data_IF_280915417945
#
_entry.id   IF_280915417945
#
_cell.length_a   1.000
_cell.length_b   1.000
_cell.length_c   1.000
_cell.angle_alpha   90.00
_cell.angle_beta   90.00
_cell.angle_gamma   90.00
#
_symmetry.space_group_name_H-M   'P 1'
#
loop_
_entity.id
_entity.type
_entity.pdbx_description
1 polymer ?
#
# COMPACT_ATOMS: atom_id res chain seq x y z
N UNK A 1 16.48 25.94 18.47
CA UNK A 1 16.19 24.46 17.20
C UNK A 1 16.95 24.77 16.15
N UNK A 2 18.69 23.32 16.22
CA UNK A 2 18.77 23.86 15.18
C UNK A 2 18.36 23.23 14.04
N UNK A 3 18.36 23.94 12.68
CA UNK A 3 18.12 23.75 11.71
C UNK A 3 18.88 22.80 11.11
N UNK A 4 18.81 21.47 10.20
CA UNK A 4 19.28 19.72 10.01
C UNK A 4 19.97 20.75 8.94
N UNK A 5 21.41 19.93 8.57
CA UNK A 5 22.79 20.39 7.45
C UNK A 5 21.71 19.66 6.67
N UNK A 6 22.08 19.90 4.95
CA UNK A 6 21.62 19.41 3.81
C UNK A 6 22.07 18.14 3.45
N UNK A 7 22.75 17.88 4.09
CA UNK A 7 23.71 16.75 4.34
C UNK A 7 22.95 15.41 5.06
N UNK A 8 23.22 15.80 6.26
CA UNK A 8 22.07 15.02 7.11
C UNK A 8 20.40 14.66 6.21
N UNK A 9 19.92 15.98 5.41
CA UNK A 9 18.67 15.67 5.01
C UNK A 9 18.98 14.30 3.68
N UNK A 10 19.93 15.06 2.83
CA UNK A 10 20.07 14.01 2.13
C UNK A 10 20.35 12.11 2.07
N UNK A 11 21.09 12.17 3.23
CA UNK A 11 21.57 11.11 3.74
C UNK A 11 19.96 10.09 4.30
N UNK A 12 19.19 11.06 5.24
CA UNK A 12 17.85 10.36 6.04
C UNK A 12 16.82 10.33 4.54
N UNK A 13 17.10 10.64 3.93
CA UNK A 13 16.02 10.51 2.75
C UNK A 13 16.25 9.58 1.52
N UNK A 14 17.90 9.17 1.66
CA UNK A 14 18.69 7.99 1.09
C UNK A 14 18.06 6.73 2.06
N UNK A 15 18.72 6.95 2.90
CA UNK A 15 18.35 5.27 3.75
C UNK A 15 16.18 5.25 3.88
N UNK A 16 15.19 6.46 3.91
CA UNK A 16 14.33 6.30 3.50
C UNK A 16 13.83 5.49 2.24
N UNK A 17 14.42 5.96 0.99
CA UNK A 17 14.10 5.26 0.28
C UNK A 17 14.84 3.80 0.26
N UNK A 18 16.15 3.59 0.44
CA UNK A 18 16.19 2.46 0.79
C UNK A 18 15.02 1.13 1.56
N UNK A 19 15.06 1.78 2.61
CA UNK A 19 13.61 1.05 3.99
C UNK A 19 12.54 0.70 2.97
N UNK A 20 11.84 2.21 2.36
CA UNK A 20 10.89 1.52 1.79
C UNK A 20 11.02 0.54 0.36
N UNK A 21 11.81 0.57 -0.50
CA UNK A 21 12.11 -0.39 -1.31
C UNK A 21 12.40 -1.84 -0.71
N UNK A 22 12.92 -2.11 0.49
CA UNK A 22 13.09 -2.97 1.03
C UNK A 22 11.52 -3.32 1.33
N UNK A 23 10.64 -2.47 2.18
CA UNK A 23 9.36 -3.05 2.50
C UNK A 23 8.57 -3.70 1.40
N UNK A 24 8.88 -2.64 -0.01
CA UNK A 24 8.08 -2.75 -1.40
C UNK A 24 8.59 -4.35 -1.48
N UNK A 25 9.93 -5.23 -1.81
CA UNK A 25 10.44 -5.85 -2.23
C UNK A 25 9.77 -7.64 -1.25
N UNK A 26 10.03 -6.97 -0.15
CA UNK A 26 9.29 -7.96 0.96
C UNK A 26 7.26 -7.91 0.76
N UNK A 27 7.47 -6.97 0.68
CA UNK A 27 5.71 -6.75 0.44
C UNK A 27 4.85 -7.43 -0.89
N UNK A 28 6.26 -7.57 -2.18
CA UNK A 28 6.21 -8.49 -3.46
C UNK A 28 6.68 -9.83 -2.82
N UNK A 29 7.56 -10.19 -2.37
CA UNK A 29 6.89 -11.76 -2.13
C UNK A 29 5.54 -12.14 -1.59
N UNK A 30 4.79 -11.07 -0.44
CA UNK A 30 3.80 -11.86 0.18
C UNK A 30 2.66 -11.45 -1.01
N UNK A 31 2.76 -11.12 -1.76
CA UNK A 31 1.91 -10.37 -2.89
C UNK A 31 2.18 -11.76 -3.89
N UNK A 32 2.74 -12.33 -4.15
CA UNK A 32 3.45 -13.65 -5.18
C UNK A 32 2.55 -14.88 -4.93
N UNK A 33 2.78 -15.31 -3.49
CA UNK A 33 2.12 -16.27 -2.52
C UNK A 33 0.37 -16.63 -3.00
N UNK A 34 -0.19 -15.37 -2.93
CA UNK A 34 -1.69 -15.71 -3.11
C UNK A 34 -2.41 -16.34 -4.39
N UNK A 35 -1.25 -16.33 -5.46
CA UNK A 35 -1.75 -16.33 -6.69
C UNK A 35 -1.45 -18.17 -6.81
N UNK A 36 -0.74 -18.67 -6.19
CA UNK A 36 -0.56 -20.46 -6.03
C UNK A 36 -1.43 -21.54 -5.02
N UNK A 37 -2.85 -20.65 -5.02
CA UNK A 37 -3.68 -21.92 -4.29
C UNK A 37 -4.83 -22.01 -4.41
N UNK A 38 -5.05 -21.58 -5.61
CA UNK A 38 -6.82 -22.14 -6.42
C UNK A 38 -6.24 -23.16 -7.20
N UNK A 39 -6.43 -24.54 -6.99
CA UNK A 39 -6.33 -25.67 -7.67
C UNK A 39 -7.53 -25.34 -8.88
N UNK A 40 -7.45 -25.20 -9.70
CA UNK A 40 -8.18 -25.29 -10.83
C UNK A 40 -8.02 -25.01 -12.39
N UNK A 41 -7.76 -25.88 -13.58
CA UNK A 41 -7.63 -25.76 -14.97
C UNK A 41 -8.34 -24.63 -15.63
N UNK A 42 -7.94 -23.10 -15.22
CA UNK A 42 -8.74 -22.71 -16.84
C UNK A 42 -7.00 -21.76 -17.33
N UNK A 43 -6.78 -21.93 -18.10
CA UNK A 43 -6.11 -20.45 -19.03
C UNK A 43 -7.20 -19.29 -18.81
N UNK A 44 -7.33 -18.59 -17.75
CA UNK A 44 -8.40 -17.86 -18.44
C UNK A 44 -7.28 -16.48 -17.61
N UNK A 45 -7.22 -15.64 -18.45
CA UNK A 45 -6.84 -13.98 -18.89
C UNK A 45 -7.54 -13.45 -17.61
N UNK A 46 -7.26 -13.59 -15.97
CA UNK A 46 -7.87 -13.20 -14.59
C UNK A 46 -6.99 -11.53 -14.44
N UNK A 47 -7.97 -10.97 -14.50
CA UNK A 47 -7.94 -9.17 -14.44
C UNK A 47 -6.73 -9.20 -13.20
N UNK A 48 -5.43 -8.17 -13.35
CA UNK A 48 -4.85 -8.11 -12.44
C UNK A 48 -5.25 -7.58 -11.21
N UNK A 49 -4.58 -8.45 -10.07
CA UNK A 49 -4.78 -8.11 -8.68
C UNK A 49 -5.03 -6.63 -8.44
N UNK A 50 -5.99 -5.98 -7.64
CA UNK A 50 -6.13 -4.95 -7.15
C UNK A 50 -5.45 -4.19 -6.20
N UNK A 51 -4.40 -3.19 -6.31
CA UNK A 51 -3.64 -2.68 -4.92
C UNK A 51 -4.29 -0.92 -4.83
N UNK A 52 -4.95 -1.40 -3.62
CA UNK A 52 -5.39 0.59 -3.29
C UNK A 52 -4.50 1.46 -2.32
N UNK A 53 -4.52 2.07 -2.83
CA UNK A 53 -3.64 3.43 -2.18
C UNK A 53 -4.12 4.68 -1.55
N UNK A 54 -4.23 4.80 -0.33
CA UNK A 54 -4.82 5.86 0.77
C UNK A 54 -4.42 7.03 1.14
N UNK A 55 -4.05 8.02 0.67
CA UNK A 55 -3.68 9.10 1.24
C UNK A 55 -4.65 10.08 1.87
N UNK A 56 -4.33 11.19 2.80
CA UNK A 56 -5.37 11.95 3.11
C UNK A 56 -5.20 13.47 2.21
N UNK A 57 -3.67 13.21 1.89
CA UNK A 57 -3.38 14.27 0.84
C UNK A 57 -3.18 13.47 -0.70
N UNK A 58 -4.28 14.31 -1.65
CA UNK A 58 -3.92 13.97 -3.08
C UNK A 58 -3.02 13.90 -3.56
N UNK A 59 -2.36 14.76 -4.22
CA UNK A 59 -0.75 14.74 -4.62
C UNK A 59 0.13 13.53 -3.96
N UNK A 60 0.40 13.55 -3.07
CA UNK A 60 0.87 12.80 -2.24
C UNK A 60 0.55 10.66 -2.75
N UNK A 61 -0.59 10.81 -2.96
CA UNK A 61 -1.62 9.61 -2.98
C UNK A 61 -1.19 9.43 -5.03
N UNK A 62 -1.40 10.57 -5.52
CA UNK A 62 -0.50 10.59 -6.77
C UNK A 62 0.45 9.88 -7.47
N UNK A 63 1.16 10.64 -6.30
CA UNK A 63 3.00 10.07 -6.52
C UNK A 63 2.91 8.94 -5.91
N UNK A 64 2.26 8.20 -5.25
CA UNK A 64 2.89 6.98 -4.33
C UNK A 64 2.27 5.88 -5.50
N UNK A 65 0.90 6.19 -6.23
CA UNK A 65 0.58 5.42 -7.38
C UNK A 65 1.44 5.50 -8.19
N UNK A 66 2.33 6.32 -8.98
CA UNK A 66 3.09 6.36 -10.23
C UNK A 66 4.50 5.58 -9.51
N UNK A 67 4.60 6.06 -8.42
CA UNK A 67 5.99 5.33 -7.67
C UNK A 67 5.67 3.37 -7.66
N UNK A 68 4.32 3.41 -7.27
CA UNK A 68 4.24 1.96 -7.30
C UNK A 68 3.80 1.29 -8.82
N UNK A 69 3.67 2.07 -9.66
CA UNK A 69 3.48 1.56 -10.85
C UNK A 69 4.90 1.85 -11.77
N UNK A 70 5.91 2.41 -11.54
CA UNK A 70 7.37 2.02 -11.87
C UNK A 70 8.17 1.18 -11.35
N UNK A 71 7.68 0.85 -10.03
CA UNK A 71 8.33 -0.21 -9.32
C UNK A 71 7.49 -1.60 -9.36
N UNK A 72 6.18 -2.07 -9.30
CA UNK A 72 5.87 -3.23 -9.73
C UNK A 72 6.00 -3.35 -11.07
N UNK A 73 5.81 -4.40 -11.75
CA UNK A 73 5.54 -5.02 -12.85
C UNK A 73 3.99 -4.69 -13.31
N UNK A 74 3.38 -3.77 -14.80
CA UNK A 74 2.72 -3.18 -15.04
C UNK A 74 1.10 -4.02 -15.22
N UNK A 75 1.71 -5.16 -15.71
CA UNK A 75 0.98 -6.32 -15.82
C UNK A 75 0.51 -7.51 -15.14
N UNK A 76 1.20 -7.15 -14.21
CA UNK A 76 0.78 -7.92 -12.21
C UNK A 76 0.27 -7.13 -11.40
N UNK A 77 -0.15 -6.03 -11.19
CA UNK A 77 -1.24 -5.25 -11.06
C UNK A 77 -1.43 -4.47 -11.03
N UNK A 78 -2.94 -4.42 -10.58
CA UNK A 78 -3.84 -2.62 -11.08
C UNK A 78 -4.10 -1.73 -9.62
N UNK A 79 -2.75 -0.14 -9.94
CA UNK A 79 -3.00 0.35 -8.95
C UNK A 79 -4.16 1.40 -8.82
N UNK A 80 -5.10 1.38 -7.93
CA UNK A 80 -6.48 2.53 -8.07
C UNK A 80 -5.75 3.04 -6.54
N UNK A 81 -6.30 4.66 -6.71
CA UNK A 81 -6.76 5.47 -5.56
C UNK A 81 -8.20 4.87 -4.75
N UNK A 82 -7.74 5.11 -3.49
CA UNK A 82 -8.84 4.90 -2.42
C UNK A 82 -9.20 6.47 -1.33
N UNK A 83 -10.78 6.86 -2.08
CA UNK A 83 -10.96 8.02 -1.43
C UNK A 83 -11.49 7.28 0.26
N UNK A 84 -11.58 8.16 1.14
CA UNK A 84 -12.74 8.28 2.84
C UNK A 84 -13.73 7.25 2.35
N UNK A 85 -14.51 8.23 1.44
CA UNK A 85 -15.95 8.11 1.31
C UNK A 85 -16.02 5.94 0.77
N UNK A 86 -15.12 5.93 -0.26
CA UNK A 86 -14.80 3.98 -0.69
C UNK A 86 -14.42 3.55 0.48
N UNK A 87 -13.78 4.15 1.82
CA UNK A 87 -12.65 2.99 2.68
C UNK A 87 -14.43 2.78 3.34
N UNK A 88 -15.16 3.66 4.07
CA UNK A 88 -16.35 3.45 4.56
C UNK A 88 -17.56 3.26 4.18
N UNK A 89 -17.67 2.71 2.90
CA UNK A 89 -18.73 2.11 2.04
C UNK A 89 -18.19 0.74 2.16
N UNK A 90 -17.16 0.26 2.06
CA UNK A 90 -16.55 -1.55 2.29
C UNK A 90 -16.45 -2.24 1.39
N UNK A 91 -16.98 -1.80 0.19
CA UNK A 91 -16.78 -2.59 -0.98
C UNK A 91 -15.69 -2.96 -1.92
N UNK A 92 -14.57 -2.49 -1.11
CA UNK A 92 -13.07 -2.96 -1.36
C UNK A 92 -12.57 -4.21 -0.82
N UNK A 93 -12.55 -4.38 0.00
CA UNK A 93 -11.75 -5.39 0.74
C UNK A 93 -11.94 -7.17 -0.12
N UNK A 94 -12.84 -7.46 -0.66
CA UNK A 94 -12.98 -8.40 -1.40
C UNK A 94 -12.42 -8.60 -2.53
N UNK A 95 -12.06 -7.40 -3.06
CA UNK A 95 -11.50 -6.81 -4.79
C UNK A 95 -10.07 -6.37 -4.46
N UNK A 96 -9.34 -6.35 -2.99
CA UNK A 96 -8.66 -5.77 -2.74
C UNK A 96 -7.21 -7.00 -2.11
N UNK A 97 -5.68 -7.38 -3.45
CA UNK A 97 -4.90 -7.89 -2.94
C UNK A 97 -3.75 -7.12 -1.95
N UNK A 98 -3.60 -5.85 -1.95
CA UNK A 98 -2.85 -5.15 -1.21
C UNK A 98 -3.60 -3.81 -0.98
N UNK A 99 -3.19 -3.30 0.56
CA UNK A 99 -3.69 -2.24 0.84
C UNK A 99 -2.52 -0.87 1.12
N UNK A 100 -2.53 0.13 0.64
CA UNK A 100 -1.13 1.17 1.18
C UNK A 100 -1.88 2.42 1.43
N UNK A 101 -1.09 2.55 2.48
CA UNK A 101 -1.86 3.86 3.41
C UNK A 101 -0.31 4.59 4.09
N UNK A 102 -0.94 5.89 3.69
CA UNK A 102 -0.28 7.00 3.33
C UNK A 102 -0.39 8.23 4.49
N UNK A 103 0.31 8.94 5.73
CA UNK A 103 -0.20 9.97 6.18
C UNK A 103 -0.84 9.48 7.56
N UNK A 104 -1.71 10.75 8.43
CA UNK A 104 -2.13 10.19 9.82
C UNK A 104 -3.41 9.37 9.18
N UNK A 105 -4.28 8.67 10.12
CA UNK A 105 -5.70 7.95 10.01
C UNK A 105 -6.32 8.75 11.14
N UNK A 106 -7.92 9.19 10.86
CA UNK A 106 -8.80 9.00 11.81
C UNK A 106 -9.43 7.84 12.48
N UNK A 107 -9.72 7.86 13.68
CA UNK A 107 -10.20 6.46 14.25
C UNK A 107 -11.00 5.19 13.42
N UNK A 108 -12.25 6.34 12.91
CA UNK A 108 -13.13 5.45 12.08
C UNK A 108 -12.06 5.02 10.80
N UNK A 109 -11.45 5.18 10.21
CA UNK A 109 -10.80 4.90 9.02
C UNK A 109 -9.95 3.72 9.51
N UNK A 110 -8.60 4.03 10.07
CA UNK A 110 -7.86 3.48 10.90
C UNK A 110 -8.85 2.00 11.36
N UNK A 111 -9.75 1.66 12.47
CA UNK A 111 -10.73 0.45 12.78
C UNK A 111 -11.22 -0.67 11.22
N UNK A 112 -11.58 0.43 10.09
CA UNK A 112 -11.96 -0.43 9.07
C UNK A 112 -10.30 -1.21 8.17
N UNK A 113 -8.86 -0.81 8.49
CA UNK A 113 -8.07 -0.74 7.97
C UNK A 113 -7.39 -1.85 8.93
N UNK A 114 -7.46 -1.79 10.33
CA UNK A 114 -7.60 -2.91 11.04
C UNK A 114 -8.19 -4.18 10.71
N UNK A 115 -9.40 -4.05 10.81
CA UNK A 115 -10.46 -5.33 10.40
C UNK A 115 -9.78 -5.75 8.93
N UNK A 116 -9.43 -4.91 8.04
CA UNK A 116 -9.01 -6.13 6.95
C UNK A 116 -7.59 -6.72 7.17
N UNK A 117 -7.28 -5.96 7.75
CA UNK A 117 -5.30 -6.59 8.15
C UNK A 117 -6.28 -7.86 8.88
N UNK A 118 -6.74 -7.99 10.05
CA UNK A 118 -7.15 -8.77 10.71
C UNK A 118 -7.83 -10.05 10.29
N UNK A 119 -8.58 -10.06 8.90
CA UNK A 119 -9.17 -10.68 8.19
C UNK A 119 -8.33 -11.65 7.03
N UNK A 120 -6.66 -11.21 7.60
CA UNK A 120 -5.62 -11.71 6.19
C UNK A 120 -5.53 -10.90 5.34
N UNK A 121 -6.03 -9.31 5.44
CA UNK A 121 -5.56 -8.49 4.00
C UNK A 121 -4.54 -8.07 4.16
N UNK A 122 -3.60 -7.48 3.12
CA UNK A 122 -2.39 -7.29 3.27
C UNK A 122 -2.29 -5.49 3.23
N UNK A 123 -1.32 -5.25 4.40
CA UNK A 123 -1.49 -3.42 4.58
C UNK A 123 0.53 -3.42 4.56
N UNK A 124 0.41 -1.90 3.82
CA UNK A 124 1.62 -1.61 3.76
C UNK A 124 1.47 0.17 4.21
N UNK A 125 2.06 0.55 5.43
CA UNK A 125 2.16 1.82 6.05
C UNK A 125 3.54 2.60 5.44
N UNK A 126 3.22 3.75 4.75
CA UNK A 126 4.23 4.42 4.27
C UNK A 126 4.40 5.54 4.96
N UNK A 127 5.25 5.98 5.86
CA UNK A 127 5.71 7.08 6.45
C UNK A 127 4.65 7.35 7.29
N UNK A 128 3.19 6.70 7.69
CA UNK A 128 2.31 6.66 8.45
C UNK A 128 2.48 6.06 9.99
N UNK A 129 1.28 7.01 10.63
CA UNK A 129 1.81 6.29 11.81
C UNK A 129 0.49 5.08 12.19
N UNK A 130 0.56 4.04 11.13
CA UNK A 130 0.34 2.72 11.49
C UNK A 130 0.73 1.91 12.20
N UNK A 131 1.85 2.42 12.93
CA UNK A 131 2.37 1.59 14.02
C UNK A 131 1.45 1.80 15.28
N UNK A 132 0.35 2.47 15.19
CA UNK A 132 -0.50 2.52 16.33
C UNK A 132 -1.90 1.74 16.15
N UNK A 133 -2.13 1.15 14.94
CA UNK A 133 -3.35 0.34 14.44
C UNK A 133 -3.02 -1.15 15.54
N UNK A 134 -2.11 -1.74 16.10
CA UNK A 134 -1.80 -2.67 16.65
C UNK A 134 -1.75 -2.67 17.95
#
# INVERSE_FOLDING_TARGET
MAKPSARSLVSANLHRKQLFQYQLNTFRCQLGRRIDHKNSTTTMSSKPPNILVFSEVEPIRLELIATLQRTLEPDRYTVYPLSAEQVRGRAWPDSTAALIVHGRLETSLAEVFADYFLNGGKLLGVCSDVAGLF
#
